data_IF_610006142217
#
_entry.id   IF_610006142217
#
_cell.length_a   1.000
_cell.length_b   1.000
_cell.length_c   1.000
_cell.angle_alpha   90.00
_cell.angle_beta   90.00
_cell.angle_gamma   90.00
#
_symmetry.space_group_name_H-M   'P 1'
#
loop_
_entity.id
_entity.type
_entity.pdbx_description
1 polymer ?
#
# COMPACT_ATOMS: atom_id res chain seq x y z
N UNK A 1 11.95 -13.57 -6.40
CA UNK A 1 12.66 -12.60 -7.25
C UNK A 1 11.62 -11.49 -7.18
N UNK A 2 10.73 -11.63 -7.55
CA UNK A 2 10.06 -9.87 -7.92
C UNK A 2 10.55 -8.96 -6.64
N UNK A 3 10.40 -9.21 -5.21
CA UNK A 3 10.44 -8.26 -4.66
C UNK A 3 11.85 -7.38 -4.87
N UNK A 4 12.98 -7.88 -4.67
CA UNK A 4 14.25 -7.22 -5.74
C UNK A 4 13.84 -6.44 -6.44
N UNK A 5 13.90 -6.91 -7.40
CA UNK A 5 13.34 -6.32 -8.84
C UNK A 5 12.43 -4.88 -8.25
N UNK A 6 11.41 -5.06 -7.67
CA UNK A 6 10.44 -3.99 -7.26
C UNK A 6 11.41 -3.17 -6.27
N UNK A 7 11.94 -3.68 -5.50
CA UNK A 7 12.95 -2.39 -4.72
C UNK A 7 13.81 -1.56 -6.03
N UNK A 8 14.63 -2.55 -6.64
CA UNK A 8 15.14 -1.85 -7.68
C UNK A 8 14.79 -0.77 -8.97
N UNK A 9 13.63 -1.18 -9.16
CA UNK A 9 12.61 -0.22 -10.04
C UNK A 9 12.34 0.74 -9.19
N UNK A 10 11.48 0.60 -8.01
CA UNK A 10 11.45 1.93 -6.95
C UNK A 10 12.60 2.84 -6.87
N UNK A 11 13.66 2.35 -6.56
CA UNK A 11 14.97 2.90 -6.55
C UNK A 11 15.83 3.99 -7.61
N UNK A 12 15.41 3.41 -9.26
CA UNK A 12 15.40 3.82 -10.59
C UNK A 12 14.56 5.12 -10.54
N UNK A 13 13.18 4.73 -10.27
CA UNK A 13 11.93 5.79 -9.78
C UNK A 13 12.30 7.02 -8.96
N UNK A 14 13.00 6.91 -8.07
CA UNK A 14 13.16 7.95 -6.80
C UNK A 14 14.31 8.84 -7.67
N UNK A 15 15.54 8.06 -8.11
CA UNK A 15 16.56 8.60 -8.56
C UNK A 15 16.29 9.42 -9.84
N UNK A 16 15.35 8.91 -10.24
CA UNK A 16 14.86 9.46 -11.85
C UNK A 16 14.17 11.09 -11.25
N UNK A 17 12.92 10.94 -10.57
CA UNK A 17 12.41 12.24 -10.01
C UNK A 17 13.26 12.98 -9.04
N UNK A 18 14.20 12.29 -8.53
CA UNK A 18 14.77 14.01 -7.95
C UNK A 18 15.98 14.43 -8.53
N UNK A 19 16.53 13.41 -9.79
CA UNK A 19 17.25 14.37 -10.86
C UNK A 19 16.31 15.02 -11.51
N UNK A 20 15.01 15.14 -12.25
CA UNK A 20 14.04 15.96 -12.63
C UNK A 20 14.03 17.08 -11.68
N UNK A 21 13.91 16.93 -10.73
CA UNK A 21 13.34 18.02 -9.45
C UNK A 21 14.42 19.45 -9.26
N UNK A 22 16.00 18.42 -9.10
CA UNK A 22 17.40 19.21 -9.16
C UNK A 22 17.58 20.09 -10.99
N UNK A 23 17.46 19.14 -11.78
CA UNK A 23 16.83 20.02 -13.01
C UNK A 23 16.57 20.53 -13.39
N UNK A 24 15.02 20.74 -12.93
CA UNK A 24 13.72 21.76 -12.90
C UNK A 24 14.56 23.08 -12.32
N UNK A 25 14.78 22.77 -10.80
CA UNK A 25 15.17 23.54 -9.92
C UNK A 25 16.47 24.85 -10.35
N UNK A 26 17.63 23.88 -11.35
CA UNK A 26 18.39 24.43 -11.69
C UNK A 26 18.28 25.36 -13.06
N UNK A 27 17.34 24.83 -14.26
CA UNK A 27 16.50 25.84 -15.29
C UNK A 27 15.23 26.74 -15.31
N UNK A 28 15.07 26.25 -13.86
CA UNK A 28 13.98 27.51 -13.63
C UNK A 28 14.22 27.76 -12.27
N UNK A 29 15.26 29.28 -12.00
CA UNK A 29 15.22 29.71 -10.46
C UNK A 29 14.74 31.20 -10.51
N UNK A 30 13.71 31.49 -11.18
CA UNK A 30 13.07 32.48 -11.47
C UNK A 30 11.90 32.28 -9.94
N UNK A 31 11.84 33.71 -9.17
CA UNK A 31 10.63 33.82 -8.20
C UNK A 31 9.54 34.13 -9.27
N UNK A 32 8.51 33.32 -8.36
CA UNK A 32 6.92 33.47 -8.93
C UNK A 32 6.20 33.76 -7.96
N UNK A 33 5.28 34.55 -8.10
CA UNK A 33 3.90 34.53 -7.05
C UNK A 33 3.02 33.09 -8.04
N UNK A 34 2.38 32.53 -7.22
CA UNK A 34 2.04 31.82 -7.61
C UNK A 34 0.17 32.23 -7.37
N UNK A 35 -0.31 32.53 -8.54
CA UNK A 35 -1.77 32.87 -8.31
C UNK A 35 -2.28 31.26 -8.70
N UNK A 36 -3.82 30.67 -7.82
CA UNK A 36 -4.68 29.85 -7.59
C UNK A 36 -5.97 30.26 -8.14
N UNK A 37 -6.17 31.39 -8.60
CA UNK A 37 -7.49 31.72 -9.01
C UNK A 37 -8.16 32.17 -7.19
N UNK A 38 -8.13 31.48 -6.31
CA UNK A 38 -8.87 31.70 -5.23
C UNK A 38 -7.57 32.10 -3.59
N UNK A 39 -6.32 32.12 -4.81
CA UNK A 39 -5.57 32.19 -3.71
C UNK A 39 -4.36 32.30 -4.11
N UNK A 40 -3.79 33.95 -3.56
CA UNK A 40 -2.14 34.10 -3.91
C UNK A 40 -0.80 33.58 -3.10
N UNK A 41 -0.07 32.71 -3.84
CA UNK A 41 0.92 32.42 -3.22
C UNK A 41 2.18 33.58 -2.41
N UNK A 42 3.19 33.14 -1.61
CA UNK A 42 4.24 34.10 -1.61
C UNK A 42 5.58 34.00 -2.47
N UNK A 43 6.60 34.58 -2.64
CA UNK A 43 6.91 34.77 -3.98
C UNK A 43 8.21 33.78 -3.74
N UNK A 44 8.31 32.27 -4.31
CA UNK A 44 8.84 31.68 -4.07
C UNK A 44 9.28 30.81 -5.17
N UNK A 45 10.39 30.12 -5.50
CA UNK A 45 10.65 29.57 -6.59
C UNK A 45 9.84 28.58 -7.62
N UNK A 46 9.51 28.35 -9.01
CA UNK A 46 8.37 27.53 -9.45
C UNK A 46 9.34 25.64 -8.89
N UNK A 47 9.98 25.65 -8.63
CA UNK A 47 10.73 24.46 -8.07
C UNK A 47 10.66 23.80 -6.77
N UNK A 48 10.25 24.67 -5.72
CA UNK A 48 9.58 24.70 -4.23
C UNK A 48 7.55 24.60 -4.52
N UNK A 49 7.38 25.12 -5.46
CA UNK A 49 5.85 24.96 -5.43
C UNK A 49 5.22 23.35 -6.22
N UNK A 50 6.53 22.95 -7.09
CA UNK A 50 6.08 21.51 -7.80
C UNK A 50 6.75 20.92 -6.60
N UNK A 51 7.41 20.95 -6.02
CA UNK A 51 7.70 19.59 -5.17
C UNK A 51 6.68 19.98 -3.41
N UNK A 52 6.21 21.29 -2.88
CA UNK A 52 5.54 21.32 -2.02
C UNK A 52 4.04 20.38 -2.61
N UNK A 53 3.53 20.25 -3.79
CA UNK A 53 2.47 20.22 -4.26
C UNK A 53 2.71 18.39 -4.70
N UNK A 54 3.62 18.07 -5.02
CA UNK A 54 4.35 16.48 -5.55
C UNK A 54 4.11 15.75 -3.79
N UNK A 55 5.25 16.35 -2.60
CA UNK A 55 4.90 15.83 -1.38
C UNK A 55 3.58 15.89 -0.95
N UNK A 56 2.63 17.29 -0.75
CA UNK A 56 1.75 16.74 -0.71
C UNK A 56 0.85 15.67 -1.59
N UNK A 57 0.67 15.14 -2.43
CA UNK A 57 0.17 14.45 -3.24
C UNK A 57 0.68 13.12 -3.23
N UNK A 58 1.82 13.06 -2.63
CA UNK A 58 2.23 11.64 -2.17
C UNK A 58 2.04 11.05 -0.58
N UNK A 59 1.55 12.35 0.11
CA UNK A 59 0.95 12.02 1.65
C UNK A 59 -0.16 11.88 1.52
N UNK A 60 -1.11 12.34 0.47
CA UNK A 60 -2.64 11.97 0.47
C UNK A 60 -2.47 10.35 0.12
N UNK A 61 -1.93 10.59 -1.18
CA UNK A 61 -1.45 8.49 -1.46
C UNK A 61 -1.27 7.96 -0.56
N UNK A 62 -0.03 8.34 0.18
CA UNK A 62 0.08 7.31 1.59
C UNK A 62 -0.95 7.55 2.76
N UNK A 63 -1.73 8.22 2.63
CA UNK A 63 -2.94 8.09 3.86
C UNK A 63 -4.11 7.44 3.09
N UNK A 64 -4.71 7.60 2.09
CA UNK A 64 -5.22 6.34 1.32
C UNK A 64 -4.87 5.09 1.14
N UNK A 65 -3.75 4.83 1.00
CA UNK A 65 -3.23 3.36 1.10
C UNK A 65 -3.41 2.81 2.07
N UNK A 66 -2.90 3.50 3.38
CA UNK A 66 -2.74 3.25 4.57
C UNK A 66 -4.16 2.49 5.21
N UNK A 67 -5.19 3.51 5.27
CA UNK A 67 -6.52 2.86 4.99
C UNK A 67 -6.85 1.53 4.35
N UNK A 68 -6.17 1.43 2.97
CA UNK A 68 -7.03 0.31 2.60
C UNK A 68 -5.71 -0.90 2.66
N UNK A 69 -4.91 -0.62 3.47
CA UNK A 69 -3.69 -1.73 4.04
C UNK A 69 -4.29 -2.40 5.46
N UNK A 70 -4.62 -1.24 6.12
CA UNK A 70 -5.77 -1.88 7.54
C UNK A 70 -6.39 -2.40 6.98
N UNK A 71 -7.53 -2.40 6.31
CA UNK A 71 -8.67 -2.95 5.97
C UNK A 71 -8.43 -4.41 5.28
N UNK A 72 -7.57 -4.39 4.39
CA UNK A 72 -6.58 -5.77 4.27
C UNK A 72 -6.24 -6.62 4.65
N UNK A 73 -5.74 -6.13 6.14
CA UNK A 73 -5.25 -6.61 7.26
C UNK A 73 -5.74 -7.92 7.95
N UNK A 74 -7.35 -6.49 8.12
CA UNK A 74 -8.53 -7.48 9.07
C UNK A 74 -9.30 -8.32 7.99
N UNK A 75 -9.48 -7.96 6.68
CA UNK A 75 -9.99 -9.25 5.97
C UNK A 75 -9.38 -10.43 6.10
N UNK A 76 -7.90 -10.11 6.00
CA UNK A 76 -6.98 -11.47 5.96
C UNK A 76 -6.93 -12.04 7.53
N UNK A 77 -7.34 -11.67 8.41
CA UNK A 77 -6.95 -12.30 9.73
C UNK A 77 -8.85 -12.86 10.14
N UNK A 78 -9.82 -12.06 9.72
CA UNK A 78 -11.12 -12.86 9.74
C UNK A 78 -11.63 -13.87 8.41
N UNK A 79 -10.89 -14.21 7.34
CA UNK A 79 -11.01 -14.98 6.49
C UNK A 79 -9.87 -16.84 6.88
N UNK A 80 -8.42 -16.20 7.69
CA UNK A 80 -7.68 -16.95 8.02
C UNK A 80 -8.35 -17.90 9.08
N UNK A 81 -9.32 -16.97 10.28
CA UNK A 81 -10.16 -17.68 11.54
C UNK A 81 -10.92 -18.29 10.80
N UNK A 82 -11.73 -17.74 9.97
CA UNK A 82 -12.76 -18.58 9.29
C UNK A 82 -12.05 -20.05 8.56
N UNK A 83 -11.66 -20.28 8.01
CA UNK A 83 -10.75 -21.42 7.34
C UNK A 83 -10.39 -22.16 8.48
N UNK A 84 -9.69 -21.61 9.27
CA UNK A 84 -9.48 -22.64 10.66
C UNK A 84 -10.76 -23.40 10.84
N UNK A 85 -11.87 -22.47 11.07
CA UNK A 85 -13.44 -23.17 12.13
C UNK A 85 -13.02 -24.05 11.07
N UNK A 86 -13.68 -23.82 9.53
CA UNK A 86 -14.23 -24.63 8.75
C UNK A 86 -13.33 -26.02 8.19
N UNK A 87 -11.88 -25.70 8.96
CA UNK A 87 -10.98 -27.06 9.13
C UNK A 87 -11.08 -28.02 9.85
N UNK A 88 -11.51 -27.51 11.67
CA UNK A 88 -11.93 -28.07 12.73
C UNK A 88 -12.83 -28.53 12.09
N UNK A 89 -14.19 -28.62 11.77
CA UNK A 89 -15.21 -29.13 11.31
C UNK A 89 -15.27 -30.12 10.66
N UNK A 90 -14.61 -29.97 9.65
CA UNK A 90 -13.84 -31.10 9.03
C UNK A 90 -13.47 -32.33 9.56
N UNK A 91 -12.50 -31.76 10.20
CA UNK A 91 -11.44 -32.70 11.21
C UNK A 91 -12.69 -33.76 12.44
N UNK A 92 -13.32 -32.96 12.63
CA UNK A 92 -14.53 -33.42 13.94
C UNK A 92 -15.36 -34.23 13.19
N UNK A 93 -15.84 -34.38 12.12
CA UNK A 93 -16.91 -34.95 11.29
C UNK A 93 -15.91 -35.90 11.01
N UNK A 94 -14.62 -36.01 10.40
CA UNK A 94 -14.08 -37.23 9.69
C UNK A 94 -13.31 -38.17 11.03
N UNK A 95 -13.63 -37.42 12.25
CA UNK A 95 -12.89 -38.68 13.31
C UNK A 95 -14.21 -39.08 13.52
N UNK A 96 -15.45 -38.24 13.99
CA UNK A 96 -16.59 -39.17 14.85
C UNK A 96 -17.16 -40.22 13.14
N UNK A 97 -16.83 -40.06 12.32
CA UNK A 97 -17.07 -40.93 11.20
C UNK A 97 -16.23 -42.12 11.24
N UNK A 98 -15.10 -42.25 11.69
CA UNK A 98 -14.03 -43.37 12.05
C UNK A 98 -14.27 -43.83 13.02
N UNK A 99 -14.84 -43.19 14.47
CA UNK A 99 -15.26 -43.87 15.48
C UNK A 99 -16.51 -44.66 14.99
N UNK A 100 -17.38 -44.19 14.43
CA UNK A 100 -18.54 -44.74 13.83
C UNK A 100 -18.36 -46.11 13.31
N UNK A 101 -17.47 -46.28 12.40
CA UNK A 101 -17.22 -47.29 11.54
C UNK A 101 -16.38 -48.66 12.69
N UNK A 102 -15.59 -47.56 13.78
CA UNK A 102 -14.91 -48.70 14.38
C UNK A 102 -15.59 -49.89 15.56
N UNK A 103 -16.78 -49.03 15.98
CA UNK A 103 -17.66 -49.61 16.59
C UNK A 103 -18.66 -50.77 16.00
N UNK A 104 -18.95 -50.00 14.45
CA UNK A 104 -19.92 -50.96 13.61
C UNK A 104 -19.09 -52.43 13.44
N UNK A 105 -18.16 -52.84 13.40
CA UNK A 105 -17.00 -53.29 13.22
C UNK A 105 -16.55 -54.60 14.05
N UNK A 106 -17.10 -53.96 15.30
CA UNK A 106 -16.87 -55.00 16.25
C UNK A 106 -17.64 -55.95 17.13
N UNK A 107 -19.02 -55.54 16.37
CA UNK A 107 -20.33 -56.56 16.10
C UNK A 107 -20.29 -57.40 15.15
#
# INVERSE_FOLDING_TARGET
MLKWLKRIVSAVLIIFFLAIGVFFAIRNPQIISLDLVFWQGPELSVALYMILAFTFGACVALLISSVAFLHNERQIRVLTRKNEKARQEIDALRKASITKELSVGKE
#
